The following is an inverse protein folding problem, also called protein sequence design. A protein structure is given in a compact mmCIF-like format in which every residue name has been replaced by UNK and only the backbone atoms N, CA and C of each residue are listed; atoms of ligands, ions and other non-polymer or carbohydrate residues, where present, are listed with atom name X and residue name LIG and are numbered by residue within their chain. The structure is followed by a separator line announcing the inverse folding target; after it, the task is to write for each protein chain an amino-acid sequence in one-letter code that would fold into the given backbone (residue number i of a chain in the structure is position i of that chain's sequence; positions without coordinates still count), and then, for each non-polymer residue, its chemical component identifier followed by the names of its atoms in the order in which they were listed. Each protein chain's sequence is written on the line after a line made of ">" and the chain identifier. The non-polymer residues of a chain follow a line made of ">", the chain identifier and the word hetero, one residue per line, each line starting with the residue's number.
data_IF_556310404763
#
_entry.id   IF_556310404763
#
_cell.length_a   1.000
_cell.length_b   1.000
_cell.length_c   1.000
_cell.angle_alpha   90.00
_cell.angle_beta   90.00
_cell.angle_gamma   90.00
#
_symmetry.space_group_name_H-M   'P 1'
#
loop_
_entity.id
_entity.type
_entity.pdbx_description
1 polymer ?
#
# COMPACT_ATOMS: atom_id res chain seq x y z
N UNK A 1 40.32 -15.79 -19.33
CA UNK A 1 39.89 -16.65 -18.32
C UNK A 1 38.12 -16.29 -17.92
N UNK A 2 37.04 -16.60 -17.96
CA UNK A 2 36.10 -16.44 -17.73
C UNK A 2 35.80 -16.00 -16.28
N UNK A 3 35.63 -14.88 -16.12
CA UNK A 3 34.93 -14.42 -15.37
C UNK A 3 33.59 -15.22 -14.58
N UNK A 4 34.02 -16.08 -13.90
CA UNK A 4 32.76 -16.95 -13.66
C UNK A 4 32.44 -16.22 -11.98
N UNK A 5 32.74 -15.35 -11.16
CA UNK A 5 31.94 -14.37 -10.38
C UNK A 5 31.12 -12.88 -10.83
N UNK A 6 31.35 -12.70 -12.18
CA UNK A 6 30.55 -12.01 -12.46
C UNK A 6 29.19 -12.14 -12.92
N UNK A 7 29.02 -13.33 -13.16
CA UNK A 7 27.31 -13.47 -13.63
C UNK A 7 26.61 -13.38 -12.18
N UNK A 8 26.94 -13.63 -10.56
CA UNK A 8 26.02 -13.66 -9.58
C UNK A 8 26.49 -12.41 -9.33
N UNK A 9 27.29 -11.63 -9.55
CA UNK A 9 27.38 -10.10 -9.27
C UNK A 9 26.48 -9.33 -10.12
N UNK A 10 26.59 -9.52 -11.26
CA UNK A 10 25.41 -9.01 -12.20
C UNK A 10 23.95 -9.10 -11.82
N UNK A 11 23.84 -10.59 -11.62
CA UNK A 11 22.54 -11.13 -11.33
C UNK A 11 22.04 -9.95 -9.81
N UNK A 12 23.00 -10.28 -8.69
CA UNK A 12 22.31 -9.38 -7.50
C UNK A 12 22.24 -7.59 -7.97
N UNK A 13 22.93 -6.94 -8.88
CA UNK A 13 22.94 -6.24 -9.26
C UNK A 13 21.38 -5.72 -9.66
N UNK A 14 21.10 -6.49 -10.77
CA UNK A 14 19.66 -6.79 -11.47
C UNK A 14 18.79 -6.56 -10.29
N UNK A 15 18.79 -7.39 -9.42
CA UNK A 15 17.75 -7.71 -7.84
C UNK A 15 17.56 -6.56 -6.78
N UNK A 16 18.97 -5.77 -6.98
CA UNK A 16 18.98 -3.91 -6.38
C UNK A 16 18.51 -3.38 -7.00
N UNK A 17 18.36 -2.95 -8.43
CA UNK A 17 18.05 -1.81 -9.22
C UNK A 17 16.41 -2.40 -9.25
N UNK A 18 16.27 -4.03 -9.34
CA UNK A 18 14.53 -4.42 -9.28
C UNK A 18 13.85 -3.77 -7.87
N UNK A 19 14.46 -3.63 -6.91
CA UNK A 19 13.87 -2.76 -5.54
C UNK A 19 13.56 -1.70 -5.47
N UNK A 20 14.51 -0.94 -6.44
CA UNK A 20 14.39 0.57 -6.85
C UNK A 20 12.67 0.83 -7.63
N UNK A 21 13.08 -0.01 -8.57
CA UNK A 21 11.51 0.21 -9.50
C UNK A 21 10.35 -0.45 -8.90
N UNK A 22 10.29 -0.97 -7.52
CA UNK A 22 9.03 -1.23 -7.21
C UNK A 22 8.27 -0.69 -7.03
N UNK A 23 8.52 0.97 -6.64
CA UNK A 23 7.57 1.80 -6.47
C UNK A 23 7.07 2.93 -8.00
N UNK A 24 6.35 2.72 -8.34
CA UNK A 24 5.12 3.33 -9.02
C UNK A 24 4.97 4.86 -8.59
N UNK A 25 5.52 6.17 -8.59
CA UNK A 25 5.32 7.58 -7.96
C UNK A 25 4.29 7.79 -9.34
N UNK A 26 2.85 7.87 -8.76
CA UNK A 26 2.01 8.83 -9.58
C UNK A 26 2.10 10.30 -9.81
N UNK A 27 1.70 11.22 -10.42
CA UNK A 27 1.67 12.68 -9.97
C UNK A 27 1.18 13.52 -8.69
N UNK A 28 1.60 14.05 -8.07
CA UNK A 28 1.49 14.97 -6.66
C UNK A 28 0.54 15.91 -7.12
N UNK A 29 -0.92 15.66 -6.93
CA UNK A 29 -2.47 16.36 -6.78
C UNK A 29 -2.54 17.38 -5.47
N UNK A 30 -2.62 18.39 -6.06
CA UNK A 30 -3.23 19.86 -5.05
C UNK A 30 -4.27 19.67 -4.69
N UNK A 31 -4.98 19.66 -3.26
CA UNK A 31 -6.53 19.91 -3.05
C UNK A 31 -6.49 20.68 -2.00
N UNK A 32 -6.70 21.69 -2.32
CA UNK A 32 -6.76 22.26 -1.00
C UNK A 32 -5.51 22.68 -0.28
N UNK A 33 -6.29 22.33 1.11
CA UNK A 33 -4.59 22.63 1.69
C UNK A 33 -3.74 21.09 1.64
N UNK A 34 -4.54 20.04 1.13
CA UNK A 34 -3.72 18.62 1.42
C UNK A 34 -2.90 18.40 -0.15
N UNK A 35 -1.40 17.52 -0.18
CA UNK A 35 -0.96 16.75 -1.26
C UNK A 35 -1.36 15.71 -1.17
N UNK A 36 -1.81 15.16 -2.29
CA UNK A 36 -1.74 13.81 -2.66
C UNK A 36 -0.95 13.36 -3.46
N UNK A 37 -0.26 12.05 -3.16
CA UNK A 37 0.35 11.11 -4.13
C UNK A 37 -0.23 9.73 -3.90
N UNK A 38 -0.39 9.38 -5.43
CA UNK A 38 -1.03 7.90 -5.42
C UNK A 38 0.42 7.29 -5.73
N UNK A 39 0.25 6.42 -5.34
CA UNK A 39 1.75 4.85 -5.35
C UNK A 39 1.34 3.78 -5.85
N UNK A 40 1.66 2.82 -6.55
CA UNK A 40 1.36 1.29 -6.78
C UNK A 40 2.86 0.78 -6.46
N UNK A 41 2.86 -0.06 -5.91
CA UNK A 41 3.45 -1.25 -5.78
C UNK A 41 3.62 -2.11 -6.77
N UNK A 42 4.64 -2.33 -7.22
CA UNK A 42 4.24 -3.29 -8.56
C UNK A 42 4.52 -5.22 -8.15
N UNK A 43 4.86 -5.07 -6.80
CA UNK A 43 5.26 -6.45 -6.97
C UNK A 43 3.86 -6.76 -5.80
N UNK A 44 2.95 -6.17 -4.92
CA UNK A 44 1.82 -6.47 -4.47
C UNK A 44 0.69 -6.46 -5.31
N UNK A 45 0.82 -5.36 -6.35
CA UNK A 45 -0.54 -4.37 -7.10
C UNK A 45 -1.01 -3.82 -6.08
N UNK A 46 -0.86 -3.34 -5.09
CA UNK A 46 -1.46 -2.56 -3.74
C UNK A 46 -1.31 -1.02 -4.39
N UNK A 47 -2.35 -0.64 -4.36
CA UNK A 47 -2.10 0.91 -4.70
C UNK A 47 -2.27 1.80 -3.40
N UNK A 48 -1.37 2.48 -2.88
CA UNK A 48 -1.34 3.60 -2.13
C UNK A 48 -2.05 5.43 -2.37
N UNK A 49 -1.92 5.91 -1.79
CA UNK A 49 -2.48 7.29 -1.30
C UNK A 49 -1.72 7.92 -0.29
N UNK A 50 -0.70 8.51 -0.33
CA UNK A 50 -0.02 9.38 1.03
C UNK A 50 -0.58 10.89 0.88
N UNK A 51 -1.10 10.89 1.70
CA UNK A 51 -1.46 12.69 1.85
C UNK A 51 -0.13 13.07 2.49
N UNK A 52 -0.09 14.66 2.21
CA UNK A 52 0.80 15.39 2.94
C UNK A 52 -0.09 16.58 3.04
N UNK A 53 -0.03 17.14 4.20
CA UNK A 53 -0.42 18.51 4.51
C UNK A 53 0.05 19.62 5.02
N UNK A 54 -0.13 20.72 4.01
CA UNK A 54 0.66 22.03 3.85
C UNK A 54 -0.07 22.94 2.63
N UNK A 55 -0.21 23.83 3.27
CA UNK A 55 -0.62 25.16 2.31
C UNK A 55 -0.02 25.11 0.97
N UNK A 56 0.02 24.48 0.00
CA UNK A 56 0.62 24.74 -1.07
C UNK A 56 1.74 26.25 -1.60
N UNK A 57 0.74 27.36 -1.33
CA UNK A 57 1.00 28.58 -1.41
C UNK A 57 2.61 29.13 -0.95
N UNK A 58 2.72 28.25 0.37
CA UNK A 58 3.47 28.48 1.34
C UNK A 58 4.98 27.76 1.14
N UNK A 59 4.89 26.85 0.29
CA UNK A 59 5.81 25.84 -0.29
C UNK A 59 7.04 26.52 -0.49
N UNK A 60 7.03 27.73 -1.51
CA UNK A 60 7.94 28.35 -2.28
C UNK A 60 9.04 27.73 -2.61
N UNK A 61 8.97 26.36 -3.06
CA UNK A 61 10.01 25.54 -3.79
C UNK A 61 9.44 25.16 -5.09
N UNK A 62 10.45 25.59 -5.92
CA UNK A 62 10.23 25.40 -7.19
C UNK A 62 10.36 24.33 -8.44
N UNK A 63 10.69 23.22 -7.55
CA UNK A 63 10.47 21.96 -7.21
C UNK A 63 9.18 20.65 -7.40
N UNK A 64 8.49 21.39 -6.63
CA UNK A 64 7.07 20.92 -6.16
C UNK A 64 7.37 19.80 -5.27
N UNK A 65 8.07 20.14 -4.17
CA UNK A 65 8.43 18.87 -3.29
C UNK A 65 7.24 18.52 -2.03
N UNK A 66 6.79 17.80 -1.95
CA UNK A 66 6.24 17.32 -1.28
C UNK A 66 6.04 17.88 0.43
N UNK A 67 5.43 19.03 1.20
CA UNK A 67 5.57 19.79 2.18
C UNK A 67 5.77 18.64 3.62
N UNK A 68 6.67 18.85 4.80
CA UNK A 68 6.87 17.99 5.54
C UNK A 68 5.78 17.90 6.88
N UNK A 69 5.03 18.81 6.73
CA UNK A 69 4.46 19.89 8.18
C UNK A 69 3.65 18.70 8.75
N UNK A 70 2.38 17.87 7.65
CA UNK A 70 1.57 16.80 8.19
C UNK A 70 1.15 15.92 7.25
N UNK A 71 1.64 14.84 8.22
CA UNK A 71 0.99 13.15 7.99
C UNK A 71 1.40 12.69 6.72
N UNK A 72 2.69 12.34 6.36
CA UNK A 72 2.51 11.49 5.24
C UNK A 72 2.13 9.85 5.34
N UNK A 73 1.04 10.12 5.47
CA UNK A 73 0.37 8.89 5.97
C UNK A 73 -0.18 7.61 5.04
N UNK A 74 -0.04 7.09 5.10
CA UNK A 74 0.09 5.59 3.84
C UNK A 74 -1.49 4.92 3.94
N UNK A 75 -2.10 5.20 2.53
CA UNK A 75 -3.78 5.18 3.13
C UNK A 75 -3.98 3.70 1.78
N UNK A 76 -4.15 2.82 1.61
CA UNK A 76 -4.63 1.96 0.60
C UNK A 76 -5.45 2.81 -0.29
N UNK A 77 -5.31 2.44 -1.40
CA UNK A 77 -6.75 3.26 -2.14
C UNK A 77 -7.43 2.25 -2.86
N UNK A 78 -8.88 3.04 -3.23
CA UNK A 78 -9.87 2.10 -3.62
C UNK A 78 -10.19 2.66 -5.06
N UNK A 79 -10.91 1.95 -5.97
CA UNK A 79 -11.51 2.33 -6.96
C UNK A 79 -12.82 2.52 -6.20
N UNK A 80 -14.04 3.56 -6.30
CA UNK A 80 -15.37 3.62 -5.61
C UNK A 80 -16.24 2.42 -5.98
N UNK A 81 -16.57 2.14 -7.12
CA UNK A 81 -16.89 0.45 -7.40
C UNK A 81 -16.00 -0.58 -6.46
N UNK A 82 -15.09 -0.79 -6.12
CA UNK A 82 -14.37 -1.62 -5.19
C UNK A 82 -14.58 -1.51 -3.99
N UNK A 83 -14.52 -0.23 -3.70
CA UNK A 83 -15.31 0.16 -2.17
C UNK A 83 -16.33 -0.27 -1.84
N UNK A 84 -17.75 0.40 -2.64
CA UNK A 84 -18.96 -0.20 -2.68
C UNK A 84 -19.06 -1.56 -2.48
N UNK A 85 -18.54 -2.61 -3.68
CA UNK A 85 -18.80 -3.81 -3.64
C UNK A 85 -17.91 -4.39 -1.68
N UNK A 86 -17.71 -4.24 -1.22
CA UNK A 86 -16.55 -4.75 -0.39
C UNK A 86 -17.30 -3.77 0.89
N UNK A 87 -17.99 -3.30 1.10
CA UNK A 87 -18.31 -2.50 2.07
C UNK A 87 -20.06 -3.57 2.07
N UNK A 88 -20.48 -3.40 1.01
CA UNK A 88 -21.48 -4.50 1.31
C UNK A 88 -21.34 -5.78 1.44
N UNK A 89 -20.42 -6.49 1.17
CA UNK A 89 -19.56 -7.76 2.29
C UNK A 89 -19.71 -7.58 3.38
N UNK A 90 -19.22 -6.31 3.95
CA UNK A 90 -19.08 -6.16 5.38
C UNK A 90 -20.25 -5.95 5.93
N UNK A 91 -21.54 -4.87 5.39
CA UNK A 91 -22.45 -4.62 5.25
C UNK A 91 -23.64 -6.42 5.66
N UNK A 92 -23.12 -7.59 4.63
CA UNK A 92 -23.97 -8.73 4.77
C UNK A 92 -23.64 -9.35 6.27
N UNK A 93 -22.38 -8.92 6.75
CA UNK A 93 -21.94 -9.36 8.36
C UNK A 93 -23.41 -9.54 8.97
N UNK A 94 -23.33 -11.15 10.12
CA UNK A 94 -24.47 -10.94 10.72
C UNK A 94 -24.15 -9.62 11.71
N UNK A 95 -23.77 -8.93 12.24
CA UNK A 95 -23.30 -8.24 13.07
C UNK A 95 -23.95 -6.81 12.54
N UNK A 96 -23.86 -6.33 10.90
CA UNK A 96 -24.61 -5.41 10.78
C UNK A 96 -26.15 -5.93 9.89
N UNK A 97 -25.79 -6.94 9.36
CA UNK A 97 -27.18 -7.41 8.31
C UNK A 97 -28.75 -7.32 9.37
N UNK A 98 -28.77 -7.82 10.39
CA UNK A 98 -30.06 -7.48 11.56
C UNK A 98 -30.17 -5.68 11.60
N UNK A 99 -29.60 -5.09 12.24
CA UNK A 99 -29.79 -3.91 12.56
C UNK A 99 -29.91 -2.96 10.93
N UNK A 100 -29.40 -3.45 10.16
CA UNK A 100 -29.28 -3.03 8.66
C UNK A 100 -31.12 -3.08 8.43
N UNK A 101 -31.51 -4.37 8.39
CA UNK A 101 -33.08 -4.59 7.98
C UNK A 101 -34.15 -3.77 9.19
N UNK A 102 -33.72 -3.74 10.54
CA UNK A 102 -34.48 -3.35 10.93
C UNK A 102 -34.86 -1.64 11.10
N UNK A 103 -33.66 -1.02 10.78
CA UNK A 103 -33.30 0.64 10.27
C UNK A 103 -34.09 0.55 9.17
N UNK A 104 -33.71 -0.38 8.00
CA UNK A 104 -34.31 0.00 6.49
C UNK A 104 -36.03 -0.40 6.50
N UNK A 105 -36.66 -1.16 7.55
CA UNK A 105 -37.84 -1.06 7.86
C UNK A 105 -38.43 0.10 8.55
N UNK A 106 -37.73 -0.07 9.40
CA UNK A 106 -38.14 1.45 10.27
C UNK A 106 -38.79 2.77 9.32
N UNK A 107 -37.35 3.06 8.88
CA UNK A 107 -37.51 4.40 7.55
C UNK A 107 -38.58 3.89 6.82
N UNK A 108 -38.96 2.86 6.03
CA UNK A 108 -39.98 2.37 4.95
C UNK A 108 -41.39 2.43 6.03
N UNK A 109 -41.49 2.18 7.10
CA UNK A 109 -42.85 2.60 8.03
C UNK A 109 -43.09 4.23 8.29
N UNK A 110 -42.20 4.69 8.18
CA UNK A 110 -42.07 6.13 8.83
C UNK A 110 -42.25 6.43 7.51
N UNK A 111 -41.76 6.71 6.55
CA UNK A 111 -42.24 7.26 5.20
C UNK A 111 -43.59 6.97 4.74
N UNK A 112 -43.93 5.44 4.88
CA UNK A 112 -45.41 5.51 4.44
C UNK A 112 -46.53 6.49 5.47
N UNK A 113 -46.22 6.71 6.88
CA UNK A 113 -46.30 7.14 8.04
C UNK A 113 -46.57 8.90 7.37
N UNK A 114 -45.76 9.26 6.95
CA UNK A 114 -45.30 10.68 6.50
C UNK A 114 -45.85 11.07 5.00
N UNK A 115 -46.11 9.85 4.03
CA UNK A 115 -47.21 10.14 3.33
C UNK A 115 -48.61 10.21 3.09
N UNK A 116 -49.50 9.27 4.16
CA UNK A 116 -50.59 9.33 5.11
C UNK A 116 -50.51 10.97 5.40
N UNK A 117 -49.96 11.29 5.98
CA UNK A 117 -50.47 12.10 7.01
C UNK A 117 -50.04 13.50 5.90
N UNK A 118 -49.06 13.59 4.76
CA UNK A 118 -49.51 14.55 3.57
C UNK A 118 -50.59 14.42 2.88
N UNK A 119 -50.92 13.25 2.85
CA UNK A 119 -52.15 13.08 1.98
C UNK A 119 -53.34 13.60 2.95
N UNK A 120 -53.54 13.49 4.28
CA UNK A 120 -54.67 14.01 5.16
C UNK A 120 -54.51 15.32 4.78
N UNK A 121 -53.42 16.31 5.42
CA UNK A 121 -53.32 17.53 5.72
C UNK A 121 -54.21 18.16 4.22
N UNK A 122 -54.67 17.56 3.27
CA UNK A 122 -55.43 18.34 1.93
C UNK A 122 -56.83 18.55 2.75
N UNK A 123 -57.64 17.85 3.38
CA UNK A 123 -58.53 18.10 3.56
C UNK A 123 -59.40 18.33 5.07
N UNK A 124 -58.77 18.63 6.54
CA UNK A 124 -58.86 18.88 7.62
C UNK A 124 -58.20 19.83 8.22
N UNK A 125 -58.02 21.04 8.70
CA UNK A 125 -57.34 21.70 8.86
C UNK A 125 -58.05 21.95 10.11
N UNK A 126 -57.22 21.62 11.44
CA UNK A 126 -56.66 22.82 12.45
C UNK A 126 -56.00 21.87 13.93
N UNK A 127 -55.85 20.65 13.59
CA UNK A 127 -55.34 20.00 15.15
C UNK A 127 -54.18 19.39 15.00
N UNK A 128 -53.19 19.36 13.62
CA UNK A 128 -51.90 18.33 13.42
C UNK A 128 -50.90 18.86 13.39
N UNK A 129 -50.60 19.90 14.29
CA UNK A 129 -49.21 20.34 14.36
C UNK A 129 -48.05 19.68 15.00
N UNK A 130 -48.50 18.92 15.84
CA UNK A 130 -47.39 17.73 16.76
C UNK A 130 -47.28 16.10 16.26
N UNK A 131 -47.68 16.20 15.12
CA UNK A 131 -48.02 14.24 14.56
C UNK A 131 -46.67 14.65 13.22
N UNK A 132 -46.90 15.59 12.51
CA UNK A 132 -45.56 15.52 11.34
C UNK A 132 -44.27 15.53 11.90
N UNK A 133 -44.13 16.33 12.81
CA UNK A 133 -42.99 16.69 12.93
C UNK A 133 -42.29 16.21 13.40
N UNK A 134 -43.28 15.64 14.91
CA UNK A 134 -42.63 14.02 15.08
C UNK A 134 -41.97 12.85 14.57
N UNK A 135 -42.61 12.72 13.21
CA UNK A 135 -42.12 11.52 12.32
C UNK A 135 -41.11 11.80 11.57
N UNK A 136 -41.29 13.46 11.30
CA UNK A 136 -40.00 13.65 10.36
C UNK A 136 -38.39 14.00 11.19
N UNK A 137 -38.62 14.00 12.97
CA UNK A 137 -37.69 13.85 14.00
C UNK A 137 -37.30 12.43 13.54
N UNK A 138 -38.37 11.38 13.81
CA UNK A 138 -37.97 10.06 13.73
C UNK A 138 -37.50 9.58 12.26
N UNK A 139 -38.09 10.06 10.99
CA UNK A 139 -36.96 10.38 9.95
C UNK A 139 -35.68 10.40 9.90
N UNK A 140 -35.72 11.95 10.81
CA UNK A 140 -34.36 11.93 10.51
C UNK A 140 -33.20 11.21 11.34
N UNK A 141 -33.83 10.71 12.48
CA UNK A 141 -32.99 9.73 13.48
C UNK A 141 -32.48 9.01 13.08
N UNK A 142 -33.69 7.77 12.53
CA UNK A 142 -33.23 6.66 11.40
C UNK A 142 -32.37 6.98 10.32
N UNK A 143 -32.33 7.15 9.85
CA UNK A 143 -31.61 7.97 8.25
C UNK A 143 -30.25 8.30 9.27
N UNK A 144 -30.30 8.84 10.04
CA UNK A 144 -28.62 9.14 10.89
C UNK A 144 -28.54 8.22 11.68
N UNK A 145 -28.66 7.25 12.38
CA UNK A 145 -28.45 6.02 12.89
C UNK A 145 -28.13 4.79 11.51
N UNK A 146 -28.41 4.99 10.08
CA UNK A 146 -28.40 3.72 9.28
C UNK A 146 -26.75 4.98 8.81
N UNK A 147 -26.83 5.85 8.90
CA UNK A 147 -25.61 6.95 8.05
C UNK A 147 -24.09 5.99 9.06
N UNK A 148 -24.47 6.28 10.58
CA UNK A 148 -23.80 6.17 11.43
C UNK A 148 -22.96 4.34 11.40
N UNK A 149 -24.20 3.43 11.05
CA UNK A 149 -23.96 2.01 11.00
C UNK A 149 -22.80 2.24 9.27
N UNK A 150 -23.21 2.61 8.51
CA UNK A 150 -22.24 2.86 7.12
C UNK A 150 -21.35 3.52 7.51
N UNK A 151 -21.04 4.17 7.88
CA UNK A 151 -19.70 4.78 8.27
C UNK A 151 -18.99 4.33 9.37
N UNK A 152 -19.61 3.06 10.31
CA UNK A 152 -18.85 2.61 10.75
C UNK A 152 -18.15 1.01 10.25
N UNK A 153 -19.12 0.42 9.52
CA UNK A 153 -18.52 -0.30 8.67
C UNK A 153 -17.69 0.00 7.55
N UNK A 154 -17.65 0.75 7.08
CA UNK A 154 -16.61 1.49 6.45
C UNK A 154 -15.28 1.85 6.93
N UNK A 155 -15.69 2.13 8.43
CA UNK A 155 -14.15 2.26 9.15
C UNK A 155 -13.60 1.11 9.43
N UNK A 156 -14.50 -0.39 9.42
CA UNK A 156 -13.84 -1.57 9.77
C UNK A 156 -13.08 -2.07 8.52
N UNK A 157 -14.21 -1.98 7.65
CA UNK A 157 -13.64 -2.30 5.98
C UNK A 157 -12.22 -1.59 5.61
N UNK A 158 -11.97 -0.38 6.20
CA UNK A 158 -10.65 0.29 5.76
C UNK A 158 -9.81 -0.02 6.78
N UNK A 159 -9.88 -0.09 8.14
CA UNK A 159 -8.71 -0.80 9.04
C UNK A 159 -8.25 -2.57 8.98
N UNK A 160 -9.24 -3.46 8.35
CA UNK A 160 -8.67 -4.38 8.12
C UNK A 160 -8.04 -4.13 6.73
N UNK A 161 -8.57 -4.19 5.84
CA UNK A 161 -7.43 -3.90 4.88
C UNK A 161 -6.65 -3.55 4.72
N UNK A 162 -6.13 -2.13 5.70
CA UNK A 162 -5.07 -1.50 5.58
C UNK A 162 -3.89 -2.42 6.50
N UNK A 163 -4.67 -3.04 7.18
CA UNK A 163 -3.92 -4.33 7.89
C UNK A 163 -3.82 -5.58 7.00
N UNK A 164 -4.27 -6.01 5.94
CA UNK A 164 -3.91 -6.80 4.87
C UNK A 164 -2.48 -6.26 4.00
N UNK A 165 -3.04 -5.20 3.73
CA UNK A 165 -2.02 -4.40 2.72
C UNK A 165 -0.76 -4.41 3.36
N UNK A 166 -0.68 -4.08 4.49
CA UNK A 166 0.37 -4.61 5.47
C UNK A 166 1.40 -5.58 5.03
N UNK A 167 0.39 -6.74 5.91
CA UNK A 167 0.72 -7.93 5.26
C UNK A 167 1.67 -8.52 4.44
N UNK A 168 0.61 -8.15 3.03
CA UNK A 168 1.09 -8.47 1.82
C UNK A 168 2.87 -7.67 1.53
N UNK A 169 2.99 -6.24 1.87
CA UNK A 169 4.02 -5.37 1.84
C UNK A 169 4.92 -6.24 2.96
N UNK A 170 4.88 -6.66 4.09
CA UNK A 170 5.67 -7.33 4.72
C UNK A 170 6.11 -8.32 3.87
N UNK A 171 5.08 -9.52 3.60
CA UNK A 171 5.77 -10.36 2.85
C UNK A 171 7.00 -10.32 1.37
N UNK A 172 6.16 -9.68 0.80
CA UNK A 172 6.66 -9.32 -0.40
C UNK A 172 8.44 -8.62 -0.33
N UNK A 173 8.40 -7.77 1.53
CA UNK A 173 9.91 -7.53 1.51
C UNK A 173 10.69 -8.23 2.08
N UNK A 174 10.13 -9.14 2.95
CA UNK A 174 11.06 -10.14 3.42
C UNK A 174 11.39 -11.10 2.48
N UNK A 175 10.14 -11.66 1.12
CA UNK A 175 10.78 -12.45 0.21
C UNK A 175 12.07 -11.94 -0.24
N UNK A 176 12.02 -10.68 -1.10
CA UNK A 176 13.07 -9.85 -1.82
C UNK A 176 14.21 -9.95 -0.51
N UNK A 177 14.19 -9.28 0.50
CA UNK A 177 15.50 -9.10 1.53
C UNK A 177 15.73 -11.00 1.59
N UNK A 178 15.34 -11.87 1.30
CA UNK A 178 15.90 -13.33 1.60
C UNK A 178 16.62 -13.42 0.06
N UNK A 179 15.76 -13.06 -1.11
CA UNK A 179 16.26 -13.06 -2.42
C UNK A 179 17.68 -12.28 -2.34
N UNK A 180 18.18 -11.27 -1.60
CA UNK A 180 18.91 -10.51 -1.73
C UNK A 180 19.97 -11.38 -1.17
N UNK A 181 19.87 -11.78 0.10
CA UNK A 181 20.88 -12.46 1.14
C UNK A 181 21.29 -13.62 -0.12
N UNK A 182 20.46 -14.50 -0.14
CA UNK A 182 20.86 -15.18 -0.82
C UNK A 182 21.41 -15.50 -2.45
N UNK A 183 21.14 -14.44 -3.27
CA UNK A 183 22.45 -14.07 -4.13
C UNK A 183 23.78 -13.48 -3.85
N UNK A 184 23.70 -12.39 -2.55
CA UNK A 184 24.60 -11.70 -2.68
C UNK A 184 25.40 -13.05 -1.63
N UNK A 185 25.09 -13.91 -1.20
CA UNK A 185 26.07 -15.40 -0.63
C UNK A 185 26.75 -16.07 -1.77
N UNK A 186 25.77 -16.47 -2.31
CA UNK A 186 26.24 -16.77 -4.15
C UNK A 186 27.33 -16.26 -4.78
N UNK A 187 27.04 -15.06 -4.64
CA UNK A 187 27.72 -13.85 -5.32
C UNK A 187 29.43 -14.14 -5.33
N UNK A 188 28.73 -14.02 -3.24
CA UNK A 188 30.23 -13.79 -2.16
C UNK A 188 31.78 -15.15 -2.68
N UNK A 189 30.59 -16.44 -2.61
CA UNK A 189 31.02 -17.51 -2.30
C UNK A 189 31.79 -17.77 -3.94
N UNK A 190 31.50 -17.17 -5.20
CA UNK A 190 32.15 -17.48 -6.32
C UNK A 190 33.28 -16.39 -6.50
N UNK A 191 33.07 -15.22 -5.66
CA UNK A 191 34.17 -13.91 -5.69
C UNK A 191 35.66 -14.90 -4.88
N UNK A 192 35.17 -15.46 -3.84
CA UNK A 192 36.15 -16.00 -2.98
C UNK A 192 36.73 -16.87 -3.37
N UNK A 193 35.92 -17.80 -3.91
CA UNK A 193 36.81 -19.20 -5.14
C UNK A 193 37.68 -18.64 -6.07
N UNK A 194 36.97 -17.65 -6.99
CA UNK A 194 37.95 -16.55 -7.67
C UNK A 194 39.25 -16.29 -7.23
N UNK A 195 39.17 -15.45 -6.27
CA UNK A 195 40.39 -15.02 -4.91
C UNK A 195 41.48 -16.43 -5.39
N UNK A 196 40.72 -17.27 -4.40
CA UNK A 196 41.81 -18.52 -4.53
C UNK A 196 42.48 -18.75 -5.41
N UNK A 197 41.66 -19.18 -6.81
CA UNK A 197 42.26 -19.54 -7.67
C UNK A 197 43.19 -18.78 -8.54
N UNK A 198 42.99 -17.31 -8.67
CA UNK A 198 44.02 -16.35 -8.75
C UNK A 198 45.34 -16.60 -7.96
N UNK A 199 45.28 -17.01 -6.60
CA UNK A 199 46.29 -16.95 -5.25
C UNK A 199 47.23 -18.12 -5.81
N UNK A 200 46.48 -19.31 -6.13
CA UNK A 200 47.54 -20.55 -6.62
C UNK A 200 47.88 -20.53 -7.97
N UNK A 201 47.41 -19.55 -8.83
CA UNK A 201 47.97 -19.75 -10.31
C UNK A 201 49.03 -18.74 -9.83
N UNK A 202 49.06 -17.52 -9.34
CA UNK A 202 49.94 -16.61 -9.25
C UNK A 202 50.92 -17.61 -8.35
N UNK A 203 50.80 -18.00 -7.44
CA UNK A 203 51.94 -19.18 -6.72
C UNK A 203 52.51 -20.18 -7.36
N UNK A 204 52.02 -21.02 -8.22
CA UNK A 204 52.53 -21.43 -9.36
C UNK A 204 53.07 -20.95 -10.26
N UNK A 205 52.75 -20.14 -10.88
CA UNK A 205 53.89 -19.23 -11.88
C UNK A 205 55.16 -18.48 -11.13
N UNK A 206 55.22 -18.49 -9.89
CA UNK A 206 56.21 -17.92 -9.24
C UNK A 206 57.11 -18.88 -9.13
N UNK A 207 56.97 -20.37 -8.69
CA UNK A 207 57.53 -21.40 -8.64
C UNK A 207 58.44 -22.26 -10.00
N UNK A 208 57.37 -21.71 -11.07
CA UNK A 208 57.52 -22.16 -12.59
C UNK A 208 58.84 -20.99 -12.82
N UNK A 209 58.88 -19.74 -12.49
CA UNK A 209 59.65 -18.82 -13.31
C UNK A 209 60.90 -19.33 -12.09
N UNK A 210 60.87 -19.06 -10.49
CA UNK A 210 61.73 -19.56 -10.18
C UNK A 210 62.82 -21.01 -10.16
N UNK A 211 62.21 -22.00 -10.68
CA UNK A 211 62.87 -23.31 -11.50
C UNK A 211 63.48 -23.23 -12.40
N UNK A 212 63.00 -22.00 -13.98
CA UNK A 212 63.25 -21.87 -14.93
C UNK A 212 64.34 -21.20 -14.95
N UNK A 213 64.85 -20.45 -14.57
CA UNK A 213 65.64 -19.20 -13.92
C UNK A 213 66.75 -19.41 -13.00
N UNK A 214 66.81 -20.67 -12.26
CA UNK A 214 67.93 -21.47 -11.63
C UNK A 214 68.25 -22.66 -12.54
N UNK A 215 67.44 -23.27 -13.14
CA UNK A 215 67.92 -24.05 -14.26
C UNK A 215 68.43 -23.38 -15.80
N UNK A 216 68.57 -22.14 -15.89
CA UNK A 216 68.94 -21.40 -17.15
C UNK A 216 70.33 -21.16 -16.58
N UNK A 217 70.62 -20.90 -15.64
CA UNK A 217 71.54 -20.30 -14.61
C UNK A 217 72.04 -21.20 -13.60
N UNK A 218 72.72 -22.25 -13.54
CA UNK A 218 73.55 -22.49 -12.54
C UNK A 218 74.13 -21.84 -12.29
N UNK A 219 74.36 -21.50 -11.13
CA UNK A 219 75.34 -20.66 -9.98
C UNK A 219 76.93 -21.83 -10.37
N UNK A 220 77.42 -21.23 -10.94
CA UNK A 220 78.89 -22.18 -11.54
C UNK A 220 79.41 -22.17 -9.88
N UNK A 221 79.49 -23.68 -9.84
CA UNK A 221 80.29 -24.45 -8.88
C UNK A 221 81.83 -24.25 -9.84
#
# INVERSE_FOLDING_TARGET
>A
MKKLWLFPMIFFLLILLAGQLRWEKGPLQHVDAYQIQHLKDHWTGQRWVILYGGLAETSGDPEHRPYPLYSGEWLPYFPQEELDLRLEEVLGRPEYHGKRQLLQQKIKDLEIQAARVAENKGKDSFLAGVEPEAIHQALSEATWELDTLYTGAKKVLLAEYRAEAKKRELLATIIWGLLLVVTFSVALHYFIAEVKRWKQVHETYEIVEYVTKNNRYPLGK
#
